data_IF_776562662666
#
_entry.id   IF_776562662666
#
_cell.length_a   1.000
_cell.length_b   1.000
_cell.length_c   1.000
_cell.angle_alpha   90.00
_cell.angle_beta   90.00
_cell.angle_gamma   90.00
#
_symmetry.space_group_name_H-M   'P 1'
#
loop_
_entity.id
_entity.type
_entity.pdbx_description
1 polymer ?
#
# COMPACT_ATOMS: atom_id res chain seq x y z
N UNK A 1 11.55 0.01 -21.22
CA UNK A 1 11.48 0.69 -20.30
C UNK A 1 11.18 2.29 -20.94
N UNK A 2 10.09 2.55 -20.51
CA UNK A 2 9.38 3.75 -20.58
C UNK A 2 8.34 3.70 -21.97
N UNK A 3 7.70 2.65 -21.47
CA UNK A 3 6.30 2.49 -23.04
C UNK A 3 5.26 2.78 -22.09
N UNK A 4 5.31 3.80 -21.29
CA UNK A 4 3.64 5.09 -20.87
C UNK A 4 3.20 3.89 -19.82
N UNK A 5 3.42 2.84 -19.33
CA UNK A 5 2.63 1.73 -17.93
C UNK A 5 2.34 2.76 -17.05
N UNK A 6 3.32 3.68 -16.29
CA UNK A 6 3.42 3.88 -15.29
C UNK A 6 1.89 5.21 -15.47
N UNK A 7 2.30 6.13 -17.11
CA UNK A 7 1.99 7.25 -17.04
C UNK A 7 0.45 6.84 -17.09
N UNK A 8 0.17 5.42 -17.83
CA UNK A 8 -1.07 5.15 -17.83
C UNK A 8 -1.91 4.90 -16.85
N UNK A 9 -1.38 4.25 -15.30
CA UNK A 9 -2.19 4.08 -14.37
C UNK A 9 -2.21 5.77 -13.79
N UNK A 10 -1.00 6.75 -13.62
CA UNK A 10 -1.54 7.75 -13.42
C UNK A 10 -2.46 9.00 -14.13
N UNK A 11 -2.76 8.32 -15.24
CA UNK A 11 -4.24 8.73 -16.43
C UNK A 11 -5.29 7.92 -15.26
N UNK A 12 -5.37 7.02 -15.27
CA UNK A 12 -6.61 6.79 -14.76
C UNK A 12 -6.56 6.77 -13.41
N UNK A 13 -5.65 7.30 -12.09
CA UNK A 13 -6.01 7.74 -10.97
C UNK A 13 -6.49 9.49 -10.91
N UNK A 14 -6.30 9.86 -12.54
CA UNK A 14 -6.65 11.55 -12.80
C UNK A 14 -5.47 12.22 -12.42
N UNK A 15 -4.43 12.02 -12.14
CA UNK A 15 -3.38 12.30 -11.98
C UNK A 15 -1.97 13.04 -13.21
N UNK A 16 -3.01 12.98 -14.01
CA UNK A 16 -2.32 13.66 -15.44
C UNK A 16 -3.73 14.60 -16.15
N UNK A 17 -2.93 15.28 -17.01
CA UNK A 17 -3.94 17.15 -17.71
C UNK A 17 -4.17 15.90 -18.73
N UNK A 18 -5.82 15.75 -18.96
CA UNK A 18 -6.34 15.04 -19.78
C UNK A 18 -6.21 16.25 -21.33
N UNK A 19 -6.24 16.22 -22.35
CA UNK A 19 -6.11 16.39 -23.79
C UNK A 19 -7.70 16.61 -24.53
N UNK A 20 -7.48 15.29 -24.37
CA UNK A 20 -9.20 14.47 -24.72
C UNK A 20 -9.50 13.43 -24.80
N UNK A 21 -10.73 12.66 -25.08
CA UNK A 21 -11.18 11.72 -24.97
C UNK A 21 -11.92 11.29 -23.70
N UNK A 22 -12.77 10.60 -23.37
CA UNK A 22 -13.64 10.26 -22.27
C UNK A 22 -13.27 8.91 -21.29
N UNK A 23 -13.15 8.85 -20.44
CA UNK A 23 -13.10 7.87 -19.05
C UNK A 23 -13.71 8.03 -17.93
N UNK A 24 -14.71 6.81 -17.68
CA UNK A 24 -15.19 7.35 -16.12
C UNK A 24 -14.97 5.89 -15.36
N UNK A 25 -14.81 5.97 -14.18
CA UNK A 25 -14.26 5.07 -13.26
C UNK A 25 -15.70 5.42 -11.92
N UNK A 26 -16.10 4.44 -11.80
CA UNK A 26 -17.70 3.92 -10.99
C UNK A 26 -17.46 2.83 -9.51
N UNK A 27 -16.57 3.07 -9.40
CA UNK A 27 -15.28 2.36 -8.20
C UNK A 27 -14.41 2.97 -7.10
N UNK A 28 -14.39 2.02 -5.79
CA UNK A 28 -13.31 2.17 -5.25
C UNK A 28 -11.75 2.30 -6.02
N UNK A 29 -10.60 2.42 -5.71
CA UNK A 29 -9.34 1.81 -6.48
C UNK A 29 -8.22 2.12 -5.11
N UNK A 30 -7.62 0.58 -5.44
CA UNK A 30 -6.32 0.46 -4.76
C UNK A 30 -5.36 0.60 -5.45
N UNK A 31 -3.90 1.66 -5.03
CA UNK A 31 -2.60 2.06 -5.46
C UNK A 31 -1.67 1.82 -5.21
N UNK A 32 -0.70 0.63 -6.03
CA UNK A 32 0.50 0.41 -5.17
C UNK A 32 1.83 1.39 -6.33
N UNK A 33 1.68 2.40 -6.02
CA UNK A 33 3.43 3.20 -6.57
C UNK A 33 4.59 1.83 -6.53
N UNK A 34 5.40 2.67 -7.67
CA UNK A 34 6.73 1.72 -7.75
C UNK A 34 7.16 2.08 -6.32
N UNK A 35 7.59 3.23 -6.13
CA UNK A 35 8.50 3.68 -4.82
C UNK A 35 7.61 3.32 -3.61
N UNK A 36 7.72 2.12 -2.75
CA UNK A 36 7.14 1.79 -1.65
C UNK A 36 7.14 3.52 -0.87
N UNK A 37 5.97 4.07 -0.17
CA UNK A 37 5.97 4.79 0.78
C UNK A 37 4.90 4.08 1.91
N UNK A 38 5.82 4.90 3.23
CA UNK A 38 5.44 3.82 4.43
C UNK A 38 5.34 5.24 5.31
N UNK A 39 4.65 5.19 6.34
CA UNK A 39 4.37 6.20 7.51
C UNK A 39 5.38 6.13 8.42
N UNK A 40 5.35 7.13 9.11
CA UNK A 40 6.42 6.86 10.17
C UNK A 40 5.52 5.99 11.66
N UNK A 41 5.18 5.18 11.60
CA UNK A 41 4.21 4.67 12.71
C UNK A 41 4.19 2.87 12.75
N UNK A 42 3.78 1.76 13.48
CA UNK A 42 4.20 0.75 13.57
C UNK A 42 3.47 0.01 12.05
N UNK A 43 3.96 -0.94 12.21
CA UNK A 43 3.64 -2.02 11.24
C UNK A 43 2.20 -2.38 10.58
N UNK A 44 1.55 -2.55 11.92
CA UNK A 44 0.00 -2.72 11.56
C UNK A 44 -0.93 -1.65 11.36
N UNK A 45 -0.42 -0.34 12.16
CA UNK A 45 -1.11 1.08 11.24
C UNK A 45 -0.35 1.14 9.96
N UNK A 46 0.55 0.75 9.45
CA UNK A 46 0.80 0.97 8.06
C UNK A 46 -0.77 0.14 7.23
N UNK A 47 -0.48 -1.39 7.58
CA UNK A 47 -1.09 -1.78 6.81
C UNK A 47 -2.81 -1.79 6.64
N UNK A 48 -3.50 -1.57 8.36
CA UNK A 48 -4.65 -0.75 8.68
C UNK A 48 -4.99 0.10 7.98
N UNK A 49 -3.64 1.42 7.97
CA UNK A 49 -4.14 2.57 6.75
C UNK A 49 -5.13 3.43 7.58
N UNK A 50 -5.43 3.26 8.63
CA UNK A 50 -6.97 4.27 9.40
C UNK A 50 -7.85 3.13 9.49
N UNK A 51 -8.27 2.16 9.13
CA UNK A 51 -9.45 0.56 9.04
C UNK A 51 -8.77 0.45 10.69
N UNK A 52 -10.11 0.08 11.03
CA UNK A 52 -10.68 -0.88 12.30
C UNK A 52 -9.79 -2.06 12.09
N UNK A 53 -8.88 -2.29 13.47
CA UNK A 53 -8.36 -3.51 13.33
C UNK A 53 -9.33 -5.10 13.77
N UNK A 54 -9.33 -5.57 12.70
CA UNK A 54 -9.77 -6.90 12.53
C UNK A 54 -9.25 -8.31 12.61
N UNK A 55 -9.03 -8.80 13.59
CA UNK A 55 -8.00 -9.89 13.72
C UNK A 55 -7.97 -11.45 12.79
N UNK A 56 -8.86 -11.54 12.28
CA UNK A 56 -9.36 -12.61 11.63
C UNK A 56 -8.72 -12.29 10.19
N UNK A 57 -9.73 -10.87 9.53
CA UNK A 57 -9.05 -10.77 8.02
C UNK A 57 -7.59 -10.36 8.14
N UNK A 58 -7.13 -9.65 9.43
CA UNK A 58 -5.44 -9.02 9.43
C UNK A 58 -4.92 -10.17 9.26
N UNK A 59 -5.22 -11.44 10.04
CA UNK A 59 -3.80 -12.59 9.84
C UNK A 59 -4.73 -13.06 8.85
N UNK A 60 -5.50 -13.18 7.85
CA UNK A 60 -5.56 -13.62 6.60
C UNK A 60 -4.91 -13.02 5.42
N UNK A 61 -4.49 -11.58 5.86
CA UNK A 61 -4.02 -10.77 4.62
C UNK A 61 -2.70 -10.70 5.20
N UNK A 62 -2.20 -11.15 6.44
CA UNK A 62 -0.35 -11.63 6.47
C UNK A 62 0.02 -12.74 6.24
N UNK A 63 -1.19 -13.52 5.93
CA UNK A 63 -0.47 -15.42 5.76
C UNK A 63 -0.66 -15.10 4.42
N UNK A 64 -1.47 -14.41 3.68
CA UNK A 64 -1.72 -14.21 2.41
C UNK A 64 -0.69 -13.73 1.21
N UNK A 65 0.04 -12.19 1.98
CA UNK A 65 1.10 -11.77 1.75
C UNK A 65 2.96 -12.66 2.28
N UNK A 66 2.65 -13.62 2.83
CA UNK A 66 3.51 -14.48 3.57
C UNK A 66 4.45 -13.69 4.17
N UNK A 67 4.19 -12.63 5.10
CA UNK A 67 4.11 -11.66 6.29
C UNK A 67 4.80 -12.24 7.48
N UNK A 68 4.34 -13.64 7.29
CA UNK A 68 4.30 -13.99 8.89
C UNK A 68 6.28 -14.33 9.63
N UNK A 69 6.64 -15.01 8.57
CA UNK A 69 8.30 -14.84 9.03
C UNK A 69 8.80 -13.47 9.33
N UNK A 70 8.18 -12.43 8.56
CA UNK A 70 9.00 -11.06 8.46
C UNK A 70 8.65 -10.58 9.76
N UNK A 71 7.20 -10.94 10.53
CA UNK A 71 6.78 -10.49 11.61
C UNK A 71 7.27 -10.91 12.65
N UNK A 72 7.95 -12.52 13.00
CA UNK A 72 8.74 -13.34 13.95
C UNK A 72 9.92 -12.52 13.93
N UNK A 73 10.64 -11.71 12.98
CA UNK A 73 11.97 -11.27 13.03
C UNK A 73 11.95 -10.05 13.40
N UNK A 74 11.16 -9.36 13.65
CA UNK A 74 10.78 -8.35 14.60
C UNK A 74 10.77 -8.39 15.93
N UNK A 75 11.35 -7.63 16.74
CA UNK A 75 11.06 -7.24 18.08
C UNK A 75 9.87 -7.41 18.82
N UNK A 76 9.27 -6.47 18.26
CA UNK A 76 7.45 -6.18 18.65
C UNK A 76 6.96 -6.68 17.55
N UNK A 77 6.85 -7.61 16.68
CA UNK A 77 5.93 -8.34 15.63
C UNK A 77 5.25 -6.94 14.40
N UNK A 78 4.30 -7.22 14.38
CA UNK A 78 3.78 -6.49 13.91
C UNK A 78 3.43 -4.77 14.85
N UNK A 79 4.23 -4.69 15.62
CA UNK A 79 3.52 -3.86 17.27
C UNK A 79 5.03 -2.88 16.68
N UNK A 80 5.93 -3.02 15.65
CA UNK A 80 7.63 -2.76 15.76
C UNK A 80 6.83 -1.13 15.21
N UNK A 81 7.39 -0.14 15.82
CA UNK A 81 7.65 1.26 14.55
C UNK A 81 8.66 1.19 13.94
N UNK A 82 7.93 1.83 12.36
CA UNK A 82 8.86 1.92 11.48
C UNK A 82 9.05 3.65 10.88
N UNK A 83 10.46 3.79 11.16
CA UNK A 83 10.93 5.05 11.03
C UNK A 83 10.29 5.49 9.36
N UNK A 84 10.73 6.61 9.01
CA UNK A 84 10.62 7.37 7.89
C UNK A 84 11.17 6.64 6.63
N UNK A 85 10.50 6.33 5.36
CA UNK A 85 11.00 5.57 4.39
C UNK A 85 11.11 4.11 4.86
N UNK A 86 10.48 3.11 5.69
CA UNK A 86 10.95 1.98 5.98
C UNK A 86 12.12 1.87 6.44
N UNK A 87 12.45 2.65 6.92
CA UNK A 87 14.02 2.39 7.48
C UNK A 87 13.91 2.20 9.14
N UNK A 88 14.28 0.84 9.84
CA UNK A 88 14.13 0.69 10.93
C UNK A 88 16.00 0.40 11.10
#
# INVERSE_FOLDING_TARGET
VGSGKSSLISAVLGEMHKLNGYFNLNSSVAYVPQQAWIQNNTVRENILFGKTFNAEHYQQVIRSCALEPDMEMMPGGDSTEIGEKGIN
#
